data_IF_423132796455
#
_entry.id   IF_423132796455
#
_cell.length_a   1.000
_cell.length_b   1.000
_cell.length_c   1.000
_cell.angle_alpha   90.00
_cell.angle_beta   90.00
_cell.angle_gamma   90.00
#
_symmetry.space_group_name_H-M   'P 1'
#
loop_
_entity.id
_entity.type
_entity.pdbx_description
1 polymer ?
#
# COMPACT_ATOMS: atom_id res chain seq x y z
N UNK A 1 21.11 17.16 -7.48
CA UNK A 1 20.77 15.37 -7.21
C UNK A 1 20.28 15.09 -8.20
N UNK A 2 20.95 14.02 -8.69
CA UNK A 2 20.10 13.40 -9.99
C UNK A 2 19.23 11.74 -9.53
N UNK A 3 18.17 12.01 -10.04
CA UNK A 3 17.93 10.62 -10.76
C UNK A 3 16.23 10.19 -10.74
N UNK A 4 15.96 10.57 -11.76
CA UNK A 4 14.80 10.42 -12.66
C UNK A 4 14.07 9.24 -12.39
N UNK A 5 13.78 8.56 -11.05
CA UNK A 5 13.18 7.44 -10.83
C UNK A 5 11.86 6.92 -10.35
N UNK A 6 11.41 8.72 -9.73
CA UNK A 6 10.17 8.73 -9.06
C UNK A 6 9.49 9.82 -10.17
N UNK A 7 8.41 9.25 -10.11
CA UNK A 7 6.85 9.49 -10.75
C UNK A 7 6.52 11.02 -10.36
N UNK A 8 6.67 12.56 -11.09
CA UNK A 8 5.90 13.46 -10.35
C UNK A 8 4.43 13.28 -9.82
N UNK A 9 4.42 13.50 -7.97
CA UNK A 9 2.98 13.29 -7.69
C UNK A 9 3.26 14.29 -6.21
N UNK A 10 1.77 14.46 -6.05
CA UNK A 10 1.67 15.58 -5.09
C UNK A 10 1.76 14.79 -3.91
N UNK A 11 2.30 15.20 -2.75
CA UNK A 11 3.10 14.75 -1.57
C UNK A 11 2.21 14.85 -0.57
N UNK A 12 0.58 15.51 -1.16
CA UNK A 12 -0.88 15.28 -0.38
C UNK A 12 -1.19 14.23 -0.36
N UNK A 13 -1.53 14.31 -1.72
CA UNK A 13 -2.26 12.52 -2.10
C UNK A 13 -2.06 11.72 -1.36
N UNK A 14 -0.40 11.63 -1.87
CA UNK A 14 0.17 10.42 -1.76
C UNK A 14 0.43 10.04 -0.20
N UNK A 15 0.30 11.00 0.75
CA UNK A 15 0.17 11.13 2.19
C UNK A 15 -1.05 10.69 2.58
N UNK A 16 -2.29 10.93 1.83
CA UNK A 16 -4.00 10.51 1.77
C UNK A 16 -3.73 9.30 1.71
N UNK A 17 -3.36 8.36 0.80
CA UNK A 17 -3.52 7.58 -0.14
C UNK A 17 -2.45 6.13 0.74
N UNK A 18 -1.36 6.81 1.48
CA UNK A 18 -0.66 6.22 2.54
C UNK A 18 -1.64 5.96 3.93
N UNK A 19 -1.96 6.94 4.38
CA UNK A 19 -3.59 6.92 5.79
C UNK A 19 -4.30 5.85 5.05
N UNK A 20 -4.84 6.11 3.82
CA UNK A 20 -6.17 5.26 3.58
C UNK A 20 -5.92 3.47 3.51
N UNK A 21 -4.14 3.61 2.90
CA UNK A 21 -4.43 1.90 3.10
C UNK A 21 -3.89 1.46 4.56
N UNK A 22 -3.50 2.41 5.38
CA UNK A 22 -2.99 2.15 6.62
C UNK A 22 -4.39 1.79 7.26
N UNK A 23 -5.60 3.23 7.41
CA UNK A 23 -6.53 3.13 8.27
C UNK A 23 -7.98 2.61 7.96
N UNK A 24 -8.05 2.24 6.78
CA UNK A 24 -9.23 1.59 6.11
C UNK A 24 -9.46 -0.32 6.74
N UNK A 25 -8.58 -1.12 6.98
CA UNK A 25 -8.77 -2.23 7.22
C UNK A 25 -9.10 -2.31 8.79
N UNK A 26 -9.33 -1.62 9.77
CA UNK A 26 -9.41 -0.96 10.75
C UNK A 26 -10.78 -0.93 10.60
N UNK A 27 -10.88 0.36 9.93
CA UNK A 27 -12.70 0.87 10.14
C UNK A 27 -13.31 -0.26 9.58
N UNK A 28 -13.00 -1.06 8.67
CA UNK A 28 -13.72 -2.18 7.74
C UNK A 28 -13.05 -3.98 8.53
N UNK A 29 -12.54 -3.75 9.62
CA UNK A 29 -12.36 -4.74 10.54
C UNK A 29 -13.48 -6.09 10.45
N UNK A 30 -14.73 -5.98 11.19
CA UNK A 30 -15.46 -6.91 10.97
C UNK A 30 -16.32 -7.44 9.86
N UNK A 31 -15.89 -6.53 8.76
CA UNK A 31 -16.69 -6.99 7.02
C UNK A 31 -15.10 -7.73 6.81
N UNK A 32 -13.96 -7.41 7.07
CA UNK A 32 -13.22 -8.68 6.50
C UNK A 32 -13.15 -9.82 7.06
N UNK A 33 -13.28 -9.80 8.39
CA UNK A 33 -12.86 -11.28 9.24
C UNK A 33 -14.54 -11.74 8.98
N UNK A 34 -15.83 -11.12 8.54
CA UNK A 34 -16.77 -12.07 7.98
C UNK A 34 -16.80 -12.62 6.66
N UNK A 35 -16.02 -11.82 5.82
CA UNK A 35 -15.73 -12.36 4.60
C UNK A 35 -14.65 -13.40 4.69
N UNK A 36 -13.53 -13.45 5.18
CA UNK A 36 -12.78 -14.21 5.51
C UNK A 36 -12.48 -15.55 6.06
N UNK A 37 -13.46 -15.42 7.25
CA UNK A 37 -13.49 -16.16 7.97
C UNK A 37 -12.57 -16.22 9.66
N UNK A 38 -11.96 -14.85 9.11
CA UNK A 38 -10.33 -14.61 9.77
C UNK A 38 -11.33 -15.13 11.31
N UNK A 39 -10.55 -15.62 12.57
CA UNK A 39 -10.47 -15.13 13.75
C UNK A 39 -9.46 -13.58 13.46
N UNK A 40 -9.47 -13.53 15.15
CA UNK A 40 -8.86 -12.16 16.01
C UNK A 40 -7.75 -12.40 15.68
N UNK A 41 -6.80 -13.57 15.59
CA UNK A 41 -5.38 -13.61 15.74
C UNK A 41 -4.87 -13.65 14.05
N UNK A 42 -5.77 -14.25 13.37
CA UNK A 42 -5.26 -13.93 11.94
C UNK A 42 -5.35 -12.71 11.22
N UNK A 43 -6.58 -12.07 11.89
CA UNK A 43 -6.46 -10.45 11.28
C UNK A 43 -5.58 -10.02 12.11
N UNK A 44 -4.92 -9.76 13.27
CA UNK A 44 -3.75 -9.33 13.89
C UNK A 44 -2.88 -10.00 13.02
N UNK A 45 -1.98 -11.10 12.54
CA UNK A 45 -1.35 -11.21 10.97
C UNK A 45 -1.66 -11.14 10.09
N UNK A 46 -2.54 -10.67 10.00
CA UNK A 46 -2.92 -10.16 8.34
C UNK A 46 -3.02 -8.60 8.36
N UNK A 47 -2.94 -7.80 9.34
CA UNK A 47 -2.53 -6.19 9.80
C UNK A 47 -0.96 -6.52 9.82
N UNK A 48 -0.43 -7.45 10.70
CA UNK A 48 1.45 -7.18 10.65
C UNK A 48 1.85 -7.36 8.92
N UNK A 49 1.33 -8.27 8.56
CA UNK A 49 1.40 -8.29 6.53
C UNK A 49 1.76 -6.76 5.98
N UNK A 50 0.78 -6.14 6.52
CA UNK A 50 0.56 -5.09 6.01
C UNK A 50 1.73 -3.99 6.11
N UNK A 51 2.20 -4.02 7.24
CA UNK A 51 3.45 -3.14 7.51
C UNK A 51 4.65 -3.58 6.60
N UNK A 52 4.57 -4.54 5.84
CA UNK A 52 4.87 -4.78 4.40
C UNK A 52 4.98 -4.37 3.25
N UNK A 53 3.70 -4.63 2.98
CA UNK A 53 3.09 -4.57 2.04
C UNK A 53 2.52 -3.22 1.33
N UNK A 54 1.80 -2.63 2.33
CA UNK A 54 1.75 -1.45 2.10
C UNK A 54 3.11 -0.02 1.79
N UNK A 55 3.90 0.06 2.09
CA UNK A 55 5.10 0.65 1.46
C UNK A 55 5.43 -0.02 0.14
N UNK A 56 5.40 -1.06 0.06
CA UNK A 56 5.48 -1.84 -1.63
C UNK A 56 4.87 -1.24 -2.45
N UNK A 57 3.79 -1.04 -1.96
CA UNK A 57 2.62 -0.77 -3.27
C UNK A 57 2.66 0.82 -3.32
N UNK A 58 3.26 1.41 -2.19
CA UNK A 58 3.16 3.26 -2.29
C UNK A 58 4.52 2.99 -2.83
N UNK A 59 5.50 2.81 -2.92
CA UNK A 59 6.79 2.76 -3.67
C UNK A 59 6.53 2.13 -5.27
N UNK A 60 6.48 1.72 -5.51
CA UNK A 60 5.72 0.84 -6.79
C UNK A 60 4.98 2.16 -7.08
N UNK A 61 3.55 2.43 -6.90
CA UNK A 61 3.03 3.70 -7.12
C UNK A 61 3.98 5.03 -8.31
N UNK A 62 4.95 5.45 -7.57
CA UNK A 62 5.61 6.46 -7.61
C UNK A 62 6.88 6.03 -8.48
N UNK A 63 7.31 4.82 -8.60
CA UNK A 63 7.93 4.61 -9.20
C UNK A 63 8.31 4.61 -10.94
N UNK A 64 8.92 5.17 -11.77
CA UNK A 64 8.73 5.10 -13.14
C UNK A 64 8.64 4.16 -13.74
N UNK A 65 7.95 3.83 -14.70
CA UNK A 65 8.20 2.45 -15.62
C UNK A 65 9.26 2.47 -16.46
N UNK A 66 10.55 1.34 -16.09
CA UNK A 66 11.23 1.15 -16.71
C UNK A 66 11.13 0.82 -17.88
N UNK A 67 11.91 1.65 -18.75
CA UNK A 67 11.51 2.13 -20.35
C UNK A 67 11.56 0.56 -21.02
N UNK A 68 10.70 0.07 -21.58
CA UNK A 68 10.71 -1.01 -22.13
C UNK A 68 12.04 -1.15 -23.52
N UNK A 69 13.08 -1.63 -23.02
CA UNK A 69 14.52 -1.85 -23.86
C UNK A 69 13.95 -2.09 -25.09
N UNK A 70 14.23 -0.99 -26.27
CA UNK A 70 13.76 -0.93 -27.33
C UNK A 70 14.26 -2.19 -28.54
N UNK A 71 13.66 -3.50 -28.40
CA UNK A 71 14.62 -4.56 -29.21
C UNK A 71 14.36 -4.19 -30.99
#
# INVERSE_FOLDING_TARGET
GQKGKIKPTSPTQFFVDMLSLVTFPFAIKFLIMDKTGYTEEEFKAFIAERKRRVPELLLASIRLPVAADSV
#
